data_IF_168365299978
#
_entry.id   IF_168365299978
#
_cell.length_a   1.000
_cell.length_b   1.000
_cell.length_c   1.000
_cell.angle_alpha   90.00
_cell.angle_beta   90.00
_cell.angle_gamma   90.00
#
_symmetry.space_group_name_H-M   'P 1'
#
loop_
_entity.id
_entity.type
_entity.pdbx_description
1 polymer ?
#
# COMPACT_ATOMS: atom_id res chain seq x y z
N UNK A 1 -17.12 17.11 -23.91
CA UNK A 1 -15.27 17.46 -23.37
C UNK A 1 -15.12 17.15 -22.30
N UNK A 2 -16.69 17.90 -21.44
CA UNK A 2 -16.30 18.15 -19.76
C UNK A 2 -16.70 17.12 -18.98
N UNK A 3 -16.99 16.10 -19.83
CA UNK A 3 -17.48 14.60 -19.24
C UNK A 3 -16.41 13.63 -19.07
N UNK A 4 -15.34 13.59 -20.02
CA UNK A 4 -14.32 13.03 -20.09
C UNK A 4 -13.21 13.51 -19.59
N UNK A 5 -12.99 14.59 -19.21
CA UNK A 5 -12.04 15.51 -18.22
C UNK A 5 -12.13 14.85 -16.95
N UNK A 6 -13.81 15.19 -16.44
CA UNK A 6 -14.16 14.94 -14.95
C UNK A 6 -13.76 13.14 -14.69
N UNK A 7 -13.73 12.44 -15.62
CA UNK A 7 -14.18 10.94 -15.39
C UNK A 7 -12.01 10.82 -14.87
N UNK A 8 -11.57 11.32 -16.27
CA UNK A 8 -9.74 11.32 -16.37
C UNK A 8 -9.59 11.88 -14.55
N UNK A 9 -9.72 13.16 -14.25
CA UNK A 9 -9.40 13.70 -12.77
C UNK A 9 -9.94 12.92 -11.64
N UNK A 10 -11.27 12.09 -11.82
CA UNK A 10 -12.01 11.03 -10.62
C UNK A 10 -10.79 10.08 -10.78
N UNK A 11 -10.05 9.55 -11.97
CA UNK A 11 -9.09 8.09 -12.11
C UNK A 11 -7.83 8.15 -11.28
N UNK A 12 -7.71 9.48 -11.66
CA UNK A 12 -6.28 10.15 -11.11
C UNK A 12 -6.49 10.28 -9.65
N UNK A 13 -7.29 10.90 -9.12
CA UNK A 13 -7.46 10.90 -7.84
C UNK A 13 -7.47 9.48 -6.86
N UNK A 14 -8.18 8.71 -7.85
CA UNK A 14 -8.47 7.12 -6.94
C UNK A 14 -6.83 6.63 -7.13
N UNK A 15 -6.35 7.00 -7.96
CA UNK A 15 -4.96 6.35 -8.60
C UNK A 15 -4.37 6.02 -7.27
N UNK A 16 -3.88 7.84 -6.93
CA UNK A 16 -3.44 8.16 -5.63
C UNK A 16 -3.49 8.22 -4.85
N UNK A 17 -5.07 7.79 -4.07
CA UNK A 17 -5.41 7.30 -2.88
C UNK A 17 -5.01 6.06 -3.06
N UNK A 18 -5.46 5.22 -3.70
CA UNK A 18 -4.13 3.69 -3.37
C UNK A 18 -3.02 3.52 -3.33
N UNK A 19 -2.39 4.45 -4.40
CA UNK A 19 -0.85 4.36 -4.13
C UNK A 19 -0.45 5.11 -2.76
N UNK A 20 -0.85 6.12 -1.85
CA UNK A 20 -0.65 6.61 -0.83
C UNK A 20 -0.99 5.46 0.15
N UNK A 21 -2.19 4.93 -0.12
CA UNK A 21 -2.62 3.62 0.98
C UNK A 21 -1.75 2.22 0.68
N UNK A 22 -0.96 2.20 0.20
CA UNK A 22 -0.34 0.76 -0.14
C UNK A 22 1.39 1.28 0.23
N UNK A 23 1.63 2.51 -0.34
CA UNK A 23 3.05 3.10 0.58
C UNK A 23 2.92 3.32 2.02
N UNK A 24 1.83 3.81 2.19
CA UNK A 24 1.89 4.01 3.61
C UNK A 24 1.56 2.24 4.40
N UNK A 25 1.45 1.38 3.93
CA UNK A 25 1.31 0.00 4.75
C UNK A 25 2.86 -0.50 4.62
N UNK A 26 3.02 -0.08 3.30
CA UNK A 26 4.36 -0.58 3.33
C UNK A 26 5.58 -0.20 4.10
N UNK A 27 5.52 1.40 3.96
CA UNK A 27 6.27 1.98 5.27
C UNK A 27 5.99 1.45 6.55
N UNK A 28 5.08 1.12 7.06
CA UNK A 28 4.57 0.73 8.42
C UNK A 28 5.19 -0.58 8.71
N UNK A 29 4.63 -1.58 7.97
CA UNK A 29 5.73 -2.79 7.79
C UNK A 29 7.28 -3.01 7.72
N UNK A 30 7.30 -2.26 7.36
CA UNK A 30 9.49 -1.83 7.39
C UNK A 30 9.86 -1.34 8.53
N UNK A 31 9.29 0.24 9.21
CA UNK A 31 9.46 0.77 10.30
C UNK A 31 9.12 -0.46 11.64
N UNK A 32 8.27 -0.83 11.55
CA UNK A 32 7.78 -2.05 12.37
C UNK A 32 7.94 -3.64 12.49
N UNK A 33 8.67 -3.78 11.39
CA UNK A 33 8.81 -5.74 11.53
C UNK A 33 9.55 -6.19 12.68
N UNK A 34 10.74 -5.56 13.40
CA UNK A 34 11.37 -6.15 14.43
C UNK A 34 10.31 -5.79 15.62
N UNK A 35 9.87 -4.68 16.16
CA UNK A 35 8.52 -4.58 17.06
C UNK A 35 7.49 -5.01 16.99
N UNK A 36 6.96 -5.78 15.94
CA UNK A 36 5.39 -6.67 15.81
C UNK A 36 5.72 -8.03 16.63
N UNK A 37 7.50 -8.99 16.27
CA UNK A 37 7.05 -9.87 16.77
C UNK A 37 8.22 -10.02 17.95
N UNK A 38 8.62 -9.10 18.35
CA UNK A 38 8.57 -8.89 19.50
C UNK A 38 7.50 -8.41 21.19
N UNK A 39 6.53 -8.19 20.49
CA UNK A 39 5.52 -8.00 20.94
C UNK A 39 4.73 -8.70 21.38
N UNK A 40 4.39 -9.36 19.76
CA UNK A 40 3.57 -11.20 19.74
C UNK A 40 4.35 -11.71 21.35
N UNK A 41 5.77 -11.74 21.10
CA UNK A 41 6.08 -12.86 21.49
C UNK A 41 5.47 -12.27 23.40
N UNK A 42 5.74 -11.20 23.70
CA UNK A 42 6.12 -10.62 24.72
C UNK A 42 4.35 -10.53 25.21
N UNK A 43 3.42 -10.37 24.61
CA UNK A 43 2.22 -10.06 24.78
C UNK A 43 1.27 -11.23 24.69
N UNK A 44 1.26 -12.14 23.53
CA UNK A 44 0.77 -12.82 23.07
C UNK A 44 -0.29 -12.38 22.49
N UNK A 45 -0.51 -10.65 21.75
CA UNK A 45 -1.60 -10.27 21.02
C UNK A 45 -1.02 -10.21 19.71
N UNK A 46 -1.90 -10.25 18.64
CA UNK A 46 -1.77 -10.10 17.65
C UNK A 46 -2.39 -8.96 16.74
N UNK A 47 -2.81 -7.99 17.75
CA UNK A 47 -2.60 -6.37 17.57
C UNK A 47 -2.10 -5.49 16.98
N UNK A 48 -0.85 -5.78 17.44
CA UNK A 48 0.18 -5.11 16.57
C UNK A 48 0.87 -5.67 15.31
N UNK A 49 0.59 -6.54 15.08
CA UNK A 49 0.61 -7.32 13.82
C UNK A 49 -0.62 -6.66 12.91
N UNK A 50 -1.75 -6.98 13.32
CA UNK A 50 -3.23 -6.77 12.48
C UNK A 50 -3.29 -4.90 12.68
N UNK A 51 -2.84 -3.87 12.96
CA UNK A 51 -2.83 -2.86 13.48
C UNK A 51 -1.92 -2.12 12.49
N UNK A 52 -0.36 -2.66 12.43
CA UNK A 52 0.27 -2.58 10.89
C UNK A 52 -0.13 -2.94 9.75
N UNK A 53 -1.05 -3.67 9.33
CA UNK A 53 -1.18 -4.20 8.04
C UNK A 53 -2.48 -3.22 7.83
N UNK A 54 -3.37 -2.78 8.85
CA UNK A 54 -4.46 -2.10 8.41
C UNK A 54 -4.36 -1.09 7.04
N UNK A 55 -5.87 -0.92 6.32
CA UNK A 55 -5.84 -0.01 5.68
C UNK A 55 -6.46 1.30 6.45
N UNK A 56 -6.59 2.33 5.72
CA UNK A 56 -7.56 3.61 6.28
C UNK A 56 -8.66 3.71 5.43
N UNK A 57 -8.56 2.98 4.21
CA UNK A 57 -9.68 2.98 3.28
C UNK A 57 -10.81 1.89 3.58
N UNK A 58 -11.11 1.11 4.63
CA UNK A 58 -11.56 -0.16 4.58
C UNK A 58 -12.86 -0.21 3.48
N UNK A 59 -13.52 0.90 3.75
CA UNK A 59 -14.98 0.77 3.33
C UNK A 59 -14.98 1.34 1.82
N UNK A 60 -14.37 2.40 1.63
CA UNK A 60 -13.91 3.41 0.48
C UNK A 60 -13.71 3.00 -0.98
N UNK A 61 -12.81 2.06 -0.84
CA UNK A 61 -11.77 1.44 -1.72
C UNK A 61 -12.47 0.93 -2.97
N UNK A 62 -13.54 -0.07 -2.56
CA UNK A 62 -14.61 -0.84 -3.54
C UNK A 62 -15.65 0.20 -4.34
N UNK A 63 -16.07 1.07 -3.82
CA UNK A 63 -16.98 1.78 -4.84
C UNK A 63 -16.15 2.99 -5.88
N UNK A 64 -14.80 2.98 -5.33
CA UNK A 64 -14.15 3.74 -6.16
C UNK A 64 -13.32 3.25 -7.68
N UNK A 65 -13.05 1.78 -6.85
CA UNK A 65 -12.42 0.95 -8.20
C UNK A 65 -13.44 1.00 -9.89
N UNK A 66 -14.10 1.56 -9.54
CA UNK A 66 -15.29 1.37 -10.74
C UNK A 66 -14.39 2.93 -11.58
N UNK A 67 -13.84 3.62 -11.33
CA UNK A 67 -13.07 4.51 -11.72
C UNK A 67 -12.05 4.41 -12.53
N UNK A 68 -11.29 2.95 -12.31
CA UNK A 68 -10.13 2.49 -12.57
C UNK A 68 -9.94 1.58 -14.23
N UNK A 69 -9.30 1.40 -15.28
CA UNK A 69 -9.36 0.55 -16.05
C UNK A 69 -8.98 -0.98 -15.78
N UNK A 70 -9.71 -1.71 -16.28
CA UNK A 70 -9.84 -3.37 -15.69
C UNK A 70 -8.08 -3.52 -15.32
N UNK A 71 -7.37 -3.42 -16.35
CA UNK A 71 -5.82 -3.98 -15.89
C UNK A 71 -5.22 -3.43 -14.72
N UNK A 72 -5.79 -2.02 -14.01
CA UNK A 72 -5.63 -1.55 -13.03
C UNK A 72 -6.07 -1.97 -11.90
N UNK A 73 -7.70 -2.11 -11.62
CA UNK A 73 -8.38 -2.88 -11.36
C UNK A 73 -7.56 -4.25 -10.57
N UNK A 74 -7.32 -4.88 -11.43
CA UNK A 74 -6.70 -6.45 -11.53
C UNK A 74 -5.60 -6.20 -10.55
N UNK A 75 -4.00 -5.54 -11.07
CA UNK A 75 -3.13 -4.77 -10.23
C UNK A 75 -3.47 -4.62 -8.31
N UNK A 76 -4.41 -3.50 -8.37
CA UNK A 76 -4.73 -2.88 -7.30
C UNK A 76 -5.60 -4.34 -6.29
N UNK A 77 -6.60 -5.22 -6.82
CA UNK A 77 -7.54 -6.03 -6.22
C UNK A 77 -5.84 -7.55 -6.43
N UNK A 78 -4.82 -7.56 -6.67
CA UNK A 78 -3.83 -8.65 -6.06
C UNK A 78 -2.77 -8.22 -5.51
N UNK A 79 -2.71 -7.03 -5.15
CA UNK A 79 -2.36 -6.02 -3.84
C UNK A 79 -2.95 -6.55 -2.78
N UNK A 80 -4.00 -6.55 -2.60
CA UNK A 80 -4.85 -6.32 -1.49
C UNK A 80 -5.19 -7.82 -1.01
N UNK A 81 -5.38 -8.84 -1.92
CA UNK A 81 -5.29 -10.43 -1.81
C UNK A 81 -3.92 -10.91 -1.11
N UNK A 82 -2.82 -10.10 -1.47
CA UNK A 82 -1.31 -10.39 -0.69
C UNK A 82 -1.41 -10.30 0.73
N UNK A 83 -2.26 -8.86 0.88
CA UNK A 83 -2.32 -8.06 2.60
C UNK A 83 -3.21 -8.53 3.15
N UNK A 84 -4.63 -9.22 2.39
CA UNK A 84 -5.33 -10.16 3.14
C UNK A 84 -4.79 -11.52 3.73
N UNK A 85 -4.09 -12.42 2.56
CA UNK A 85 -3.35 -13.18 3.29
C UNK A 85 -2.72 -13.10 4.70
N UNK A 86 -1.53 -12.11 4.65
CA UNK A 86 -0.80 -11.89 5.69
C UNK A 86 -1.91 -11.32 7.31
N UNK A 87 -3.14 -10.79 6.73
CA UNK A 87 -3.99 -10.43 7.77
C UNK A 87 -4.94 -11.62 8.24
N UNK A 88 -5.09 -12.46 7.17
CA UNK A 88 -5.60 -14.22 7.46
C UNK A 88 -4.32 -14.70 8.46
N UNK A 89 -3.31 -14.98 7.89
CA UNK A 89 -2.53 -15.55 8.49
C UNK A 89 -2.38 -15.26 10.04
N UNK A 90 -2.26 -13.55 10.34
CA UNK A 90 -1.94 -13.30 11.59
C UNK A 90 -3.12 -13.19 12.58
N UNK A 91 -4.14 -13.55 12.29
CA UNK A 91 -5.38 -13.53 12.67
C UNK A 91 -5.54 -14.92 13.46
N UNK A 92 -5.05 -15.55 12.38
CA UNK A 92 -5.20 -17.26 12.65
C UNK A 92 -4.11 -18.01 13.53
N UNK A 93 -2.89 -17.82 13.16
CA UNK A 93 -1.93 -18.58 13.47
C UNK A 93 -1.65 -18.59 15.04
N UNK A 94 -1.26 -20.19 15.31
CA UNK A 94 -0.75 -20.19 16.29
C UNK A 94 0.66 -20.54 16.18
N UNK A 95 1.30 -20.35 14.98
CA UNK A 95 2.82 -20.50 15.37
C UNK A 95 3.94 -19.39 16.43
N UNK A 96 4.72 -20.46 16.73
CA UNK A 96 5.73 -19.64 17.53
C UNK A 96 6.21 -18.24 17.14
N UNK A 97 6.62 -17.10 17.66
CA UNK A 97 6.99 -15.81 17.18
C UNK A 97 8.13 -15.88 15.69
N UNK A 98 8.94 -17.06 15.95
CA UNK A 98 10.03 -17.25 15.22
C UNK A 98 9.80 -17.49 13.67
N UNK A 99 8.62 -18.60 13.98
CA UNK A 99 8.00 -19.08 12.63
C UNK A 99 7.15 -18.12 11.95
N UNK A 100 6.76 -17.35 13.35
CA UNK A 100 5.56 -16.24 12.41
C UNK A 100 6.05 -15.15 11.87
N UNK A 101 7.68 -14.82 12.09
CA UNK A 101 8.50 -13.98 11.51
C UNK A 101 8.98 -14.89 10.20
N UNK A 102 9.35 -15.91 10.10
CA UNK A 102 9.50 -17.13 8.68
C UNK A 102 8.61 -17.14 7.92
N UNK A 103 7.50 -17.20 8.29
CA UNK A 103 6.30 -17.15 7.34
C UNK A 103 5.85 -15.51 6.83
N UNK A 104 5.64 -14.48 7.57
CA UNK A 104 5.91 -13.14 7.06
C UNK A 104 6.73 -12.61 6.10
N UNK A 105 7.98 -13.22 6.52
CA UNK A 105 9.36 -12.71 5.68
C UNK A 105 8.41 -13.01 3.80
N UNK A 106 8.29 -14.44 4.12
CA UNK A 106 7.97 -14.87 2.61
C UNK A 106 6.66 -14.31 2.21
N UNK A 107 5.52 -14.02 3.27
CA UNK A 107 4.22 -12.98 2.90
C UNK A 107 4.54 -11.88 2.11
N UNK A 108 5.33 -11.68 3.07
CA UNK A 108 6.49 -10.06 2.68
C UNK A 108 6.92 -9.63 1.47
N UNK A 109 7.59 -10.68 1.06
CA UNK A 109 8.41 -10.50 -0.59
C UNK A 109 7.15 -10.95 -1.26
N UNK A 110 5.95 -11.26 -1.21
CA UNK A 110 5.02 -11.48 -2.25
C UNK A 110 4.15 -10.31 -2.28
N UNK A 111 4.41 -9.29 -1.08
CA UNK A 111 3.48 -8.22 -1.10
C UNK A 111 4.22 -7.04 -1.68
N UNK A 112 5.61 -6.65 -1.45
CA UNK A 112 6.31 -6.71 -1.92
C UNK A 112 6.37 -6.41 -3.61
N UNK A 113 6.37 -7.27 -4.36
CA UNK A 113 6.44 -7.61 -5.40
C UNK A 113 5.26 -7.35 -6.24
N UNK A 114 3.78 -7.66 -5.45
CA UNK A 114 3.08 -6.75 -5.77
C UNK A 114 2.38 -5.48 -5.59
N UNK A 115 3.09 -4.58 -4.21
CA UNK A 115 3.36 -3.34 -4.53
C UNK A 115 4.20 -2.79 -5.76
N UNK A 116 5.57 -3.84 -6.02
CA UNK A 116 5.96 -3.05 -6.91
C UNK A 116 5.25 -2.52 -8.13
N UNK A 117 4.49 -3.69 -8.46
CA UNK A 117 3.80 -3.98 -9.98
C UNK A 117 2.51 -2.76 -9.72
N UNK A 118 1.98 -2.42 -9.06
CA UNK A 118 1.09 -1.12 -8.15
C UNK A 118 1.67 -0.17 -8.39
N UNK A 119 2.40 0.17 -8.30
CA UNK A 119 3.30 1.14 -8.56
C UNK A 119 3.58 2.01 -9.68
N UNK A 120 4.18 0.53 -10.28
CA UNK A 120 4.72 0.34 -12.01
C UNK A 120 3.54 0.93 -12.39
N UNK A 121 2.27 0.42 -12.33
CA UNK A 121 0.55 0.29 -13.17
C UNK A 121 0.25 2.27 -12.62
N UNK A 122 -0.01 2.36 -11.58
CA UNK A 122 -0.41 3.38 -11.05
C UNK A 122 0.16 5.06 -10.76
N UNK A 123 1.17 4.50 -10.54
CA UNK A 123 2.59 5.73 -10.87
C UNK A 123 2.71 6.08 -8.80
N UNK A 124 3.42 6.59 -8.98
CA UNK A 124 3.96 6.76 -7.19
C UNK A 124 2.81 7.85 -6.22
N UNK A 125 2.87 7.64 -5.40
CA UNK A 125 1.81 8.58 -4.80
C UNK A 125 3.03 10.14 -4.51
N UNK A 126 1.52 10.88 -4.84
CA UNK A 126 1.95 12.51 -4.58
C UNK A 126 2.21 12.53 -3.28
N UNK A 127 3.71 13.12 -2.80
CA UNK A 127 3.66 13.93 -1.29
C UNK A 127 3.21 14.83 -1.10
N UNK A 128 2.79 15.55 0.25
CA UNK A 128 1.94 16.43 0.52
C UNK A 128 2.79 17.71 0.03
N UNK A 129 4.36 17.48 0.32
CA UNK A 129 5.13 19.08 -0.60
C UNK A 129 4.80 19.14 -2.26
N UNK A 130 3.70 18.38 -2.81
CA UNK A 130 4.34 18.51 -4.41
C UNK A 130 5.34 17.75 -5.15
N UNK A 131 6.02 17.13 -4.42
CA UNK A 131 7.10 16.28 -4.53
C UNK A 131 6.81 14.59 -4.92
N UNK A 132 6.82 14.21 -5.94
CA UNK A 132 7.14 12.77 -7.04
C UNK A 132 8.11 12.21 -6.27
N UNK A 133 7.73 10.86 -5.60
CA UNK A 133 9.77 10.86 -5.01
C UNK A 133 9.77 9.52 -6.11
N UNK A 134 10.64 9.16 -7.12
CA UNK A 134 10.93 8.53 -7.73
C UNK A 134 11.99 7.84 -7.11
N UNK A 135 12.25 6.67 -6.97
CA UNK A 135 13.68 5.91 -6.63
C UNK A 135 14.70 6.05 -7.39
N UNK A 136 15.39 7.44 -7.05
CA UNK A 136 17.02 7.60 -7.92
C UNK A 136 16.96 9.61 -8.12
N UNK A 137 15.95 10.14 -8.51
CA UNK A 137 16.33 11.66 -8.85
C UNK A 137 14.94 12.35 -7.93
N UNK A 138 15.41 13.28 -7.18
CA UNK A 138 14.22 14.49 -6.66
C UNK A 138 14.44 15.16 -8.01
N UNK A 139 13.56 15.28 -8.97
CA UNK A 139 13.03 16.14 -10.30
C UNK A 139 12.47 17.49 -9.32
N UNK A 140 13.20 18.49 -9.04
CA UNK A 140 12.93 19.65 -8.51
C UNK A 140 12.22 20.01 -9.59
N UNK A 141 11.08 20.96 -9.75
CA UNK A 141 10.35 21.54 -10.45
C UNK A 141 10.70 22.92 -10.46
N UNK A 142 11.78 23.40 -11.66
CA UNK A 142 12.26 25.00 -11.27
C UNK A 142 10.95 25.76 -11.95
N UNK A 143 11.29 26.90 -10.53
CA UNK A 143 10.39 27.65 -10.64
C UNK A 143 10.49 28.35 -11.70
N UNK A 144 9.33 28.77 -12.88
CA UNK A 144 9.68 29.27 -14.06
C UNK A 144 9.10 31.31 -13.32
N UNK A 145 9.89 31.84 -12.73
CA UNK A 145 9.96 33.46 -12.49
C UNK A 145 9.55 33.85 -14.05
N UNK A 146 8.65 34.66 -14.26
CA UNK A 146 8.85 35.60 -15.85
C UNK A 146 7.24 36.49 -15.29
N UNK A 147 7.14 37.20 -15.43
CA UNK A 147 7.71 38.80 -16.05
C UNK A 147 8.17 39.84 -14.90
#
# INVERSE_FOLDING_TARGET
>A
MARRKQTDEATTRVRNLIALDAANIMRRLDARRGEMFALFSRLRSREPMLSTISTRYTSATFQELIHLPVLEQSVVDHFYECLDTLRWYFTYTEDMPSTAQQTFNTLHRRLEEAHRKLVATLGHPVSPDGTTVVEGEVIRRADKALP
#
